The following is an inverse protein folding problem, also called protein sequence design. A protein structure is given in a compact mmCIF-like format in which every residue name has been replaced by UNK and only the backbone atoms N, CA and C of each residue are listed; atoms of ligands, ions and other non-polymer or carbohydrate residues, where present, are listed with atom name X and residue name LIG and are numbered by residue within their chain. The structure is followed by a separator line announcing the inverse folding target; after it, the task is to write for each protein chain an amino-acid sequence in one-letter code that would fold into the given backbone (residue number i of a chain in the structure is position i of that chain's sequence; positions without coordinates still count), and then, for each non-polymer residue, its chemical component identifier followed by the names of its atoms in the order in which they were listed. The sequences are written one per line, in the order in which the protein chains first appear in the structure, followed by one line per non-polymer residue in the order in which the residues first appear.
data_IF_535605208880
#
_entry.id   IF_535605208880
#
_cell.length_a   1.000
_cell.length_b   1.000
_cell.length_c   1.000
_cell.angle_alpha   90.00
_cell.angle_beta   90.00
_cell.angle_gamma   90.00
#
_symmetry.space_group_name_H-M   'P 1'
#
loop_
_entity.id
_entity.type
_entity.pdbx_description
1 polymer ?
#
# COMPACT_ATOMS: atom_id res chain seq x y z
N UNK A 1 -0.15 43.96 -58.49
CA UNK A 1 -0.97 44.08 -57.45
C UNK A 1 -0.95 42.84 -56.65
N UNK A 2 0.11 42.93 -55.73
CA UNK A 2 0.19 41.52 -55.34
C UNK A 2 -1.04 41.57 -54.22
N UNK A 3 -1.80 40.35 -54.04
CA UNK A 3 -2.52 39.54 -52.85
C UNK A 3 -2.36 38.56 -52.41
N UNK A 4 -1.22 37.82 -51.59
CA UNK A 4 -1.32 37.12 -50.92
C UNK A 4 -0.26 36.95 -49.37
N UNK A 5 -0.93 37.46 -48.41
CA UNK A 5 -0.42 36.19 -47.72
C UNK A 5 -1.51 36.26 -46.26
N UNK A 6 -3.13 36.28 -46.33
CA UNK A 6 -4.01 36.16 -45.50
C UNK A 6 -4.46 34.65 -44.86
N UNK A 7 -4.54 33.96 -45.87
CA UNK A 7 -5.08 32.52 -45.60
C UNK A 7 -3.98 31.41 -45.04
N UNK A 8 -2.91 31.86 -44.61
CA UNK A 8 -1.81 30.64 -44.15
C UNK A 8 -1.91 30.78 -42.62
N UNK A 9 -2.37 32.61 -42.08
CA UNK A 9 -2.46 32.50 -40.86
C UNK A 9 -3.48 31.88 -39.94
N UNK A 10 -4.19 31.53 -40.42
CA UNK A 10 -5.63 31.07 -40.31
C UNK A 10 -5.62 29.42 -40.10
N UNK A 11 -4.71 28.76 -40.82
CA UNK A 11 -4.57 27.39 -40.83
C UNK A 11 -3.99 26.69 -39.29
N UNK A 12 -2.79 27.74 -38.95
CA UNK A 12 -2.27 26.94 -37.36
C UNK A 12 -2.96 27.28 -36.36
N UNK A 13 -3.63 28.59 -36.30
CA UNK A 13 -4.84 28.80 -35.16
C UNK A 13 -5.99 27.31 -35.29
N UNK A 14 -6.33 26.95 -35.69
CA UNK A 14 -7.45 25.43 -35.85
C UNK A 14 -6.40 24.37 -35.83
N UNK A 15 -5.37 24.09 -35.89
CA UNK A 15 -5.17 22.84 -35.14
C UNK A 15 -4.91 22.88 -34.22
N UNK A 16 -4.19 24.06 -33.76
CA UNK A 16 -4.41 24.10 -31.83
C UNK A 16 -5.32 24.35 -31.42
N UNK A 17 -6.72 24.55 -31.83
CA UNK A 17 -7.96 24.32 -30.63
C UNK A 17 -8.99 23.22 -31.34
N UNK A 18 -8.63 23.00 -32.27
CA UNK A 18 -8.52 21.08 -32.29
C UNK A 18 -7.79 19.73 -31.40
N UNK A 19 -6.53 19.91 -31.61
CA UNK A 19 -5.81 19.52 -30.98
C UNK A 19 -6.17 19.48 -29.38
N UNK A 20 -6.73 20.75 -28.32
CA UNK A 20 -6.82 20.77 -27.13
C UNK A 20 -8.83 20.43 -26.73
N UNK A 21 -9.29 20.19 -27.69
CA UNK A 21 -10.45 19.53 -27.98
C UNK A 21 -10.81 18.43 -26.94
N UNK A 22 -9.83 17.80 -28.13
CA UNK A 22 -9.76 16.04 -28.50
C UNK A 22 -8.72 15.82 -26.88
N UNK A 23 -7.72 16.28 -26.52
CA UNK A 23 -7.59 15.50 -25.43
C UNK A 23 -8.05 16.09 -24.16
N UNK A 24 -9.57 16.89 -24.02
CA UNK A 24 -10.39 17.18 -23.04
C UNK A 24 -11.11 16.34 -23.24
N UNK A 25 -11.67 15.88 -24.64
CA UNK A 25 -12.85 14.31 -24.55
C UNK A 25 -12.30 13.39 -24.44
N UNK A 26 -11.09 13.51 -24.38
CA UNK A 26 -10.21 12.05 -23.65
C UNK A 26 -10.06 11.62 -22.26
N UNK A 27 -9.75 12.79 -21.72
CA UNK A 27 -9.96 12.80 -20.44
C UNK A 27 -11.01 12.74 -19.53
N UNK A 28 -11.90 13.48 -20.45
CA UNK A 28 -13.81 12.79 -19.74
C UNK A 28 -13.98 11.51 -19.66
N UNK A 29 -13.94 10.78 -20.78
CA UNK A 29 -13.64 9.46 -20.92
C UNK A 29 -12.73 8.33 -20.09
N UNK A 30 -11.52 9.10 -19.78
CA UNK A 30 -10.81 8.33 -19.13
C UNK A 30 -10.95 8.48 -17.42
N UNK A 31 -12.23 9.72 -16.30
CA UNK A 31 -12.81 9.69 -15.98
C UNK A 31 -13.72 8.95 -15.62
N UNK A 32 -14.28 8.84 -16.67
CA UNK A 32 -15.61 7.63 -16.24
C UNK A 32 -15.07 6.42 -15.93
N UNK A 33 -14.16 5.90 -17.07
CA UNK A 33 -13.73 4.86 -16.58
C UNK A 33 -12.94 4.79 -15.25
N UNK A 34 -12.47 5.58 -14.57
CA UNK A 34 -11.92 5.15 -13.33
C UNK A 34 -13.18 5.55 -12.31
N UNK A 35 -13.57 6.47 -12.35
CA UNK A 35 -15.28 6.36 -11.40
C UNK A 35 -15.41 5.41 -11.34
N UNK A 36 -16.05 4.35 -12.36
CA UNK A 36 -16.17 2.98 -12.26
C UNK A 36 -15.33 2.11 -11.61
N UNK A 37 -14.10 2.06 -12.10
CA UNK A 37 -13.11 1.52 -11.37
C UNK A 37 -13.26 1.80 -9.63
N UNK A 38 -12.88 2.74 -8.94
CA UNK A 38 -13.00 3.32 -7.84
C UNK A 38 -14.50 2.56 -7.10
N UNK A 39 -15.87 2.67 -7.98
CA UNK A 39 -17.01 1.38 -7.30
C UNK A 39 -16.76 0.07 -7.07
N UNK A 40 -15.96 -0.20 -7.92
CA UNK A 40 -15.76 -2.11 -7.65
C UNK A 40 -14.26 -2.44 -6.71
N UNK A 41 -13.49 -0.87 -6.23
CA UNK A 41 -12.03 -1.05 -5.49
C UNK A 41 -12.70 -1.24 -4.44
N UNK A 42 -12.39 -2.14 -3.46
CA UNK A 42 -12.79 -1.67 -1.72
C UNK A 42 -11.41 -0.50 -1.12
N UNK A 43 -12.21 0.13 -0.39
CA UNK A 43 -11.33 1.21 0.01
C UNK A 43 -10.96 2.27 -0.77
N UNK A 44 -11.12 2.37 -1.79
CA UNK A 44 -10.37 3.40 -3.06
C UNK A 44 -11.44 4.92 -3.28
N UNK A 45 -11.60 5.55 -2.50
CA UNK A 45 -12.50 6.99 -2.69
C UNK A 45 -12.15 7.57 -3.47
N UNK A 46 -10.60 7.87 -4.15
CA UNK A 46 -10.31 8.72 -5.00
C UNK A 46 -9.03 8.21 -5.62
N UNK A 47 -8.64 8.64 -7.03
CA UNK A 47 -7.53 8.56 -7.94
C UNK A 47 -6.67 9.65 -7.84
N UNK A 48 -4.93 9.67 -8.11
CA UNK A 48 -4.44 10.55 -8.86
C UNK A 48 -4.39 10.09 -10.67
N UNK A 49 -4.42 11.24 -11.17
CA UNK A 49 -4.05 11.10 -12.72
C UNK A 49 -2.48 11.70 -13.26
N UNK A 50 -2.13 11.21 -13.23
CA UNK A 50 -0.21 11.37 -13.55
C UNK A 50 -0.11 11.16 -14.94
N UNK A 51 1.57 11.96 -15.90
CA UNK A 51 1.64 11.74 -16.86
C UNK A 51 2.89 10.62 -16.30
N UNK A 52 2.94 9.04 -16.87
CA UNK A 52 3.74 7.75 -17.11
C UNK A 52 4.94 8.57 -17.96
N UNK A 53 5.77 8.21 -17.36
CA UNK A 53 7.69 8.08 -17.54
C UNK A 53 7.30 6.98 -18.89
N UNK A 54 6.30 6.48 -19.43
CA UNK A 54 6.52 5.86 -20.93
C UNK A 54 5.37 6.90 -21.97
N UNK A 55 5.78 7.06 -22.67
CA UNK A 55 5.05 8.10 -23.55
C UNK A 55 3.57 7.63 -24.21
N UNK A 56 2.37 8.21 -24.09
CA UNK A 56 1.20 7.54 -24.49
C UNK A 56 1.00 6.99 -23.55
N UNK A 57 1.19 6.56 -22.11
CA UNK A 57 0.23 6.23 -21.06
C UNK A 57 0.43 7.57 -20.29
N UNK A 58 -1.25 7.43 -19.33
CA UNK A 58 -1.11 8.30 -17.80
C UNK A 58 -0.70 7.04 -16.55
N UNK A 59 -0.24 7.05 -15.85
CA UNK A 59 -0.42 6.55 -14.72
C UNK A 59 -1.40 6.84 -13.55
N UNK A 60 -1.91 5.45 -13.14
CA UNK A 60 -3.11 6.33 -12.39
C UNK A 60 -3.24 5.59 -10.57
N UNK A 61 -2.85 6.06 -10.02
CA UNK A 61 -2.80 5.88 -8.67
C UNK A 61 -3.94 5.61 -7.82
N UNK A 62 -4.42 4.53 -7.72
CA UNK A 62 -5.93 4.66 -6.36
C UNK A 62 -5.50 4.17 -5.28
N UNK A 63 -5.10 4.39 -4.34
CA UNK A 63 -4.48 4.24 -3.08
C UNK A 63 -3.13 3.79 -3.18
N UNK A 64 -2.57 2.14 -2.94
CA UNK A 64 -1.82 1.59 -3.12
C UNK A 64 -1.04 0.76 -4.76
N UNK A 65 -2.65 0.93 -5.73
CA UNK A 65 -2.83 0.76 -6.55
C UNK A 65 -2.49 1.45 -8.03
N UNK A 66 -1.22 1.10 -8.48
CA UNK A 66 -1.26 1.27 -9.80
C UNK A 66 -1.90 0.76 -10.88
N UNK A 67 -1.98 1.70 -12.07
CA UNK A 67 -2.80 1.02 -13.23
C UNK A 67 -2.38 2.18 -14.54
N UNK A 68 -2.15 1.67 -15.78
CA UNK A 68 -2.13 2.91 -16.86
C UNK A 68 -2.94 2.70 -18.08
N UNK A 69 -3.12 3.87 -18.34
CA UNK A 69 -4.59 4.21 -19.11
C UNK A 69 -3.87 4.65 -20.37
N UNK A 70 -3.96 4.71 -21.99
CA UNK A 70 -3.24 5.04 -22.55
C UNK A 70 -4.07 6.53 -22.73
N UNK A 71 -3.30 6.91 -23.53
CA UNK A 71 -3.83 8.57 -23.87
C UNK A 71 -4.96 9.12 -24.32
N UNK A 72 -5.09 8.07 -25.25
CA UNK A 72 -6.78 8.06 -26.12
C UNK A 72 -7.70 7.51 -25.20
N UNK A 73 -7.77 6.57 -24.36
CA UNK A 73 -8.51 6.66 -23.03
C UNK A 73 -8.71 4.85 -23.37
N UNK A 74 -8.25 4.02 -24.52
CA UNK A 74 -8.53 2.82 -25.21
C UNK A 74 -8.46 1.32 -24.58
N UNK A 75 -7.15 1.78 -23.77
CA UNK A 75 -6.31 0.79 -23.32
C UNK A 75 -5.99 0.65 -21.85
N UNK A 76 -6.45 -0.45 -20.61
CA UNK A 76 -6.23 -0.39 -19.64
C UNK A 76 -4.50 -1.22 -19.56
N UNK A 77 -3.81 -0.78 -18.33
CA UNK A 77 -2.48 -1.81 -18.45
C UNK A 77 -2.73 -1.78 -17.15
N UNK A 78 -2.31 -3.29 -16.35
CA UNK A 78 -2.13 -4.06 -15.08
C UNK A 78 -1.03 -4.64 -15.13
N UNK A 79 -0.03 -4.06 -14.63
CA UNK A 79 1.48 -4.65 -14.33
C UNK A 79 2.59 -3.79 -14.11
N UNK A 80 3.98 -3.61 -14.26
CA UNK A 80 4.98 -2.94 -13.82
C UNK A 80 5.57 -1.72 -15.25
N UNK A 81 6.29 -1.09 -14.78
CA UNK A 81 7.17 -0.53 -15.62
C UNK A 81 8.59 -0.50 -14.80
N UNK A 82 9.41 -1.16 -15.31
CA UNK A 82 10.71 -1.16 -15.13
C UNK A 82 11.85 -0.33 -15.68
N UNK A 83 12.14 0.86 -15.20
CA UNK A 83 13.48 1.29 -15.74
C UNK A 83 14.57 0.84 -15.82
N UNK A 84 14.64 0.12 -17.26
CA UNK A 84 16.17 -0.58 -17.21
C UNK A 84 17.54 -0.27 -17.45
N UNK A 85 17.63 1.46 -17.78
CA UNK A 85 18.55 2.13 -17.45
C UNK A 85 19.35 2.09 -15.86
N UNK A 86 18.42 2.36 -15.31
CA UNK A 86 18.63 2.84 -13.81
C UNK A 86 18.04 1.73 -13.09
N UNK A 87 17.70 0.60 -13.45
CA UNK A 87 17.59 -0.50 -12.58
C UNK A 87 16.75 -0.63 -11.32
N UNK A 88 15.50 0.66 -11.93
CA UNK A 88 14.57 1.09 -11.12
C UNK A 88 12.70 0.44 -11.49
N UNK A 89 11.85 -0.43 -10.32
CA UNK A 89 11.00 -0.30 -10.73
C UNK A 89 9.58 0.75 -10.16
N UNK A 90 9.61 1.36 -11.67
CA UNK A 90 8.46 2.58 -11.61
C UNK A 90 7.60 2.46 -10.32
N UNK A 91 6.79 1.58 -10.90
CA UNK A 91 5.19 0.95 -10.61
C UNK A 91 5.47 0.95 -9.42
N UNK A 92 6.51 0.05 -8.44
CA UNK A 92 6.46 0.12 -7.09
C UNK A 92 6.89 1.01 -6.11
N UNK A 93 7.50 2.01 -6.87
CA UNK A 93 7.81 3.19 -6.39
C UNK A 93 6.67 3.98 -5.85
N UNK A 94 5.93 3.94 -6.96
CA UNK A 94 4.52 4.69 -6.84
C UNK A 94 3.51 4.10 -6.03
N UNK A 95 3.66 2.62 -6.09
CA UNK A 95 2.82 1.75 -4.87
C UNK A 95 3.36 2.20 -3.68
N UNK A 96 4.76 2.27 -3.18
CA UNK A 96 5.17 2.41 -2.11
C UNK A 96 5.14 4.12 -1.52
N UNK A 97 4.55 4.97 -2.09
CA UNK A 97 4.17 6.45 -2.17
C UNK A 97 3.01 6.28 -1.78
N UNK A 98 1.90 5.46 -2.44
CA UNK A 98 0.39 5.39 -2.35
C UNK A 98 0.16 4.89 -1.02
N UNK A 99 1.17 3.54 -0.30
CA UNK A 99 0.89 2.59 0.97
C UNK A 99 1.52 3.82 1.84
N UNK A 100 2.45 4.57 1.85
CA UNK A 100 2.94 5.29 2.55
C UNK A 100 1.69 7.07 3.30
N UNK A 101 1.30 7.54 2.39
CA UNK A 101 0.41 7.85 2.00
C UNK A 101 -0.88 7.06 2.85
N UNK A 102 -1.42 5.91 2.55
CA UNK A 102 -2.56 5.48 3.71
C UNK A 102 -2.13 5.30 5.55
N UNK A 103 -0.48 4.76 5.31
CA UNK A 103 -0.38 4.69 6.75
C UNK A 103 -0.38 5.93 7.24
N UNK A 104 -0.21 7.13 6.70
CA UNK A 104 0.08 8.16 7.65
C UNK A 104 -1.55 8.95 8.20
N UNK A 105 -2.21 8.11 7.14
CA UNK A 105 -4.07 8.91 7.63
C UNK A 105 -4.62 7.51 8.87
N UNK A 106 -3.49 6.48 9.36
CA UNK A 106 -3.84 5.43 10.10
C UNK A 106 -3.96 6.10 11.90
N UNK A 107 -4.65 5.61 12.89
CA UNK A 107 -4.54 6.22 13.86
C UNK A 107 -3.51 4.61 14.65
N UNK A 108 -2.45 4.99 15.14
CA UNK A 108 -1.48 4.25 15.88
C UNK A 108 -1.71 3.36 17.11
N UNK A 109 -3.13 4.20 17.56
CA UNK A 109 -3.50 3.45 18.75
C UNK A 109 -4.01 1.88 18.34
N UNK A 110 -4.65 1.95 17.43
CA UNK A 110 -5.19 0.67 16.69
C UNK A 110 -4.23 -0.48 16.49
N UNK A 111 -2.96 -0.30 16.59
CA UNK A 111 -1.81 -1.39 16.39
C UNK A 111 -1.26 -1.86 17.94
N UNK A 112 -0.78 -2.71 17.76
CA UNK A 112 0.07 -3.02 19.32
C UNK A 112 1.73 -3.01 18.39
N UNK A 113 1.95 -1.77 19.67
CA UNK A 113 3.45 -0.92 19.55
C UNK A 113 4.34 -1.79 20.31
N UNK A 114 6.19 -2.32 19.56
CA UNK A 114 7.06 -2.63 20.27
C UNK A 114 8.31 -1.37 20.23
N UNK A 115 8.56 -0.69 21.40
CA UNK A 115 9.47 0.69 20.99
C UNK A 115 10.75 0.12 21.52
N UNK A 116 11.88 0.01 21.07
CA UNK A 116 13.19 0.43 20.98
C UNK A 116 13.69 1.28 22.13
N UNK A 117 14.47 1.85 22.86
CA UNK A 117 15.36 2.85 23.38
C UNK A 117 15.70 3.68 22.58
N UNK A 118 15.87 3.67 21.23
CA UNK A 118 16.17 4.99 20.36
C UNK A 118 15.75 3.99 18.72
N UNK A 119 14.76 4.64 18.25
CA UNK A 119 14.11 4.29 17.00
C UNK A 119 15.17 4.93 15.65
N UNK A 120 15.69 4.11 14.93
CA UNK A 120 16.16 4.39 13.85
C UNK A 120 15.43 3.96 12.55
N UNK A 121 14.58 2.60 13.01
CA UNK A 121 13.65 2.68 11.54
C UNK A 121 12.64 1.96 12.53
N UNK A 122 11.03 2.25 11.42
CA UNK A 122 9.63 1.59 11.82
C UNK A 122 9.38 0.62 10.78
N UNK A 123 8.91 -0.03 11.26
CA UNK A 123 8.06 -1.47 10.55
C UNK A 123 6.85 -1.58 10.84
N UNK A 124 6.21 -2.07 9.83
CA UNK A 124 4.59 -2.76 10.31
C UNK A 124 4.51 -3.75 9.78
N UNK A 125 3.91 -4.54 10.75
CA UNK A 125 4.00 -5.98 10.08
C UNK A 125 2.60 -6.51 10.57
N UNK A 126 2.21 -7.40 9.24
CA UNK A 126 0.78 -7.53 9.05
C UNK A 126 1.19 -8.93 9.99
N UNK A 127 0.04 -9.60 10.31
CA UNK A 127 0.37 -10.92 11.23
C UNK A 127 -0.91 -11.73 11.40
N UNK A 128 -0.63 -12.80 11.71
CA UNK A 128 -1.46 -13.90 12.01
C UNK A 128 -1.09 -14.42 13.22
N UNK A 129 -1.76 -14.83 14.23
CA UNK A 129 -1.82 -15.25 15.81
C UNK A 129 -1.19 -16.47 15.31
N UNK A 130 -1.77 -17.33 14.52
CA UNK A 130 -1.26 -18.90 14.25
C UNK A 130 -0.50 -19.53 12.81
N UNK A 131 0.02 -18.05 12.65
CA UNK A 131 1.21 -18.19 11.40
C UNK A 131 2.49 -18.53 12.37
N UNK A 132 2.95 -19.55 12.11
CA UNK A 132 4.57 -20.15 12.34
C UNK A 132 5.66 -19.01 11.99
N UNK A 133 6.05 -18.31 10.88
CA UNK A 133 6.90 -17.76 10.99
C UNK A 133 6.38 -16.38 11.52
N UNK A 134 5.10 -15.84 11.86
CA UNK A 134 5.18 -14.79 12.50
C UNK A 134 5.08 -14.88 14.35
N UNK A 135 5.20 -16.21 14.67
CA UNK A 135 5.35 -16.59 15.35
C UNK A 135 7.52 -16.33 16.08
N UNK A 136 7.81 -17.06 15.61
CA UNK A 136 9.17 -16.82 14.60
C UNK A 136 9.66 -15.54 14.86
N UNK A 137 8.97 -14.31 14.30
CA UNK A 137 9.65 -13.38 14.37
C UNK A 137 9.47 -12.44 15.42
N UNK A 138 8.55 -12.67 15.85
CA UNK A 138 7.91 -11.88 18.15
C UNK A 138 8.79 -12.97 18.42
N UNK A 139 9.06 -14.21 18.55
CA UNK A 139 9.77 -14.79 19.61
C UNK A 139 11.57 -13.86 19.46
N UNK A 140 11.96 -13.45 18.47
CA UNK A 140 13.09 -12.29 18.31
C UNK A 140 12.65 -10.73 18.74
N UNK A 141 11.83 -10.15 19.09
CA UNK A 141 11.63 -9.40 19.49
C UNK A 141 12.17 -8.48 19.79
N UNK A 142 12.94 -8.73 20.61
CA UNK A 142 13.97 -7.56 21.79
C UNK A 142 15.08 -7.36 20.89
N UNK A 143 15.45 -8.41 19.91
CA UNK A 143 16.66 -8.10 18.88
C UNK A 143 16.22 -7.56 18.54
N UNK A 144 15.48 -6.99 17.35
CA UNK A 144 14.53 -5.80 16.47
C UNK A 144 15.06 -5.12 17.41
N UNK A 145 14.29 -4.66 18.78
CA UNK A 145 13.91 -3.58 19.57
C UNK A 145 16.04 -3.20 19.84
N UNK A 146 16.75 -4.04 20.06
CA UNK A 146 18.02 -4.01 20.27
C UNK A 146 18.69 -3.04 19.03
N UNK A 147 18.10 -3.24 18.03
CA UNK A 147 18.82 -2.59 16.83
C UNK A 147 18.60 -1.51 16.29
N UNK A 148 17.37 -1.31 17.29
CA UNK A 148 16.52 0.27 17.08
C UNK A 148 15.26 0.46 15.78
N UNK A 149 14.88 -1.16 15.66
CA UNK A 149 13.62 -1.25 15.32
C UNK A 149 12.09 -1.12 15.50
N UNK A 150 11.80 0.36 15.52
CA UNK A 150 10.37 0.23 16.43
C UNK A 150 9.34 -0.79 14.93
N UNK A 151 8.08 -1.57 15.94
CA UNK A 151 7.70 -2.93 15.38
C UNK A 151 6.20 -2.45 16.02
N UNK A 152 5.62 -2.42 14.55
CA UNK A 152 3.99 -2.20 14.97
C UNK A 152 3.23 -3.14 14.13
N UNK A 153 2.72 -4.53 14.70
CA UNK A 153 1.55 -5.15 14.82
C UNK A 153 0.34 -4.14 13.95
N UNK A 154 -0.01 -4.91 12.69
CA UNK A 154 -1.36 -5.08 12.66
C UNK A 154 -2.21 -6.44 12.47
N UNK A 155 -3.06 -6.65 12.46
CA UNK A 155 -4.12 -8.01 12.34
C UNK A 155 -4.26 -8.36 10.88
N UNK A 156 -3.43 -9.62 10.65
CA UNK A 156 -4.05 -9.98 9.40
C UNK A 156 -3.92 -11.73 9.44
N UNK A 157 -5.56 -12.20 10.10
CA UNK A 157 -5.60 -13.63 10.19
C UNK A 157 -6.03 -13.92 8.65
N UNK A 158 -5.02 -14.96 8.23
CA UNK A 158 -5.23 -15.49 6.45
C UNK A 158 -6.37 -16.19 6.16
N UNK A 159 -7.02 -16.65 7.22
CA UNK A 159 -8.13 -17.10 7.19
C UNK A 159 -9.39 -16.87 6.88
N UNK A 160 -9.41 -15.34 7.00
CA UNK A 160 -10.01 -14.41 7.11
C UNK A 160 -11.26 -14.10 7.53
N UNK A 161 -12.45 -13.94 7.90
CA UNK A 161 -13.49 -13.75 8.70
C UNK A 161 -14.43 -14.88 8.90
N UNK A 162 -14.56 -14.85 10.75
CA UNK A 162 -15.26 -15.61 10.86
C UNK A 162 -14.74 -17.31 11.11
N UNK A 163 -13.34 -16.99 11.45
CA UNK A 163 -12.63 -17.93 11.38
C UNK A 163 -11.83 -18.05 13.13
N UNK A 164 -11.16 -19.18 13.75
CA UNK A 164 -10.72 -19.36 15.18
C UNK A 164 -9.40 -18.19 15.18
N UNK A 165 -9.07 -18.18 13.61
CA UNK A 165 -7.53 -17.21 13.96
C UNK A 165 -8.07 -15.88 14.46
N UNK A 166 -9.35 -15.11 13.13
CA UNK A 166 -10.22 -13.95 13.19
C UNK A 166 -10.56 -13.62 15.02
N UNK A 167 -11.55 -14.74 15.62
CA UNK A 167 -11.84 -15.10 17.00
C UNK A 167 -10.59 -14.52 17.83
N UNK A 168 -9.38 -14.83 18.08
CA UNK A 168 -8.49 -14.99 18.29
C UNK A 168 -7.86 -13.39 18.38
N UNK A 169 -7.74 -12.86 17.45
CA UNK A 169 -6.99 -11.92 16.77
C UNK A 169 -7.72 -10.50 17.41
N UNK A 170 -9.12 -10.66 17.28
CA UNK A 170 -10.28 -9.98 18.31
C UNK A 170 -9.97 -9.85 19.56
N UNK A 171 -9.64 -10.94 20.59
CA UNK A 171 -9.54 -10.96 21.45
C UNK A 171 -8.02 -10.50 22.21
N UNK A 172 -7.19 -10.71 21.44
CA UNK A 172 -6.06 -9.66 21.29
C UNK A 172 -5.89 -8.32 21.59
N UNK A 173 -6.54 -7.85 20.27
CA UNK A 173 -6.77 -6.54 20.38
C UNK A 173 -7.73 -5.59 20.80
N UNK A 174 -8.58 -6.60 21.32
CA UNK A 174 -9.45 -5.98 22.92
C UNK A 174 -9.59 -6.20 24.03
N UNK A 175 -8.39 -6.43 24.37
CA UNK A 175 -7.45 -7.07 25.52
C UNK A 175 -7.10 -5.57 25.93
N UNK A 176 -6.94 -5.47 27.55
CA UNK A 176 -6.94 -4.01 28.34
C UNK A 176 -5.28 -3.77 27.87
N UNK A 177 -4.21 -4.99 28.08
CA UNK A 177 -3.62 -4.95 27.74
C UNK A 177 -2.70 -5.99 26.34
N UNK A 178 -2.83 -5.11 25.14
CA UNK A 178 -2.46 -6.29 23.84
C UNK A 178 -1.25 -6.61 23.86
N UNK A 179 0.01 -6.03 24.42
CA UNK A 179 0.77 -6.39 23.97
C UNK A 179 1.34 -8.00 25.11
N UNK A 180 1.01 -7.80 26.71
CA UNK A 180 0.89 -9.20 26.49
C UNK A 180 -0.21 -9.97 26.58
N UNK A 181 -1.04 -9.89 25.46
CA UNK A 181 -1.73 -10.60 25.44
C UNK A 181 -1.56 -11.48 23.83
N UNK A 182 -1.12 -10.64 23.05
CA UNK A 182 -0.46 -10.86 21.95
C UNK A 182 1.13 -11.75 22.28
N UNK A 183 1.81 -11.72 23.15
CA UNK A 183 2.99 -12.62 23.72
C UNK A 183 2.67 -13.59 23.93
N UNK A 184 1.40 -14.00 24.70
CA UNK A 184 0.49 -15.02 24.94
C UNK A 184 0.09 -15.46 23.98
N UNK A 185 -0.19 -15.17 23.03
CA UNK A 185 -1.27 -15.72 21.59
C UNK A 185 0.03 -16.36 20.61
N UNK A 186 1.24 -15.68 20.74
CA UNK A 186 2.02 -15.99 19.78
C UNK A 186 2.99 -16.72 20.05
N UNK A 187 3.00 -17.51 21.64
CA UNK A 187 3.64 -18.25 22.39
C UNK A 187 2.75 -20.10 22.42
N UNK A 188 1.53 -19.54 21.89
CA UNK A 188 0.82 -20.51 21.64
C UNK A 188 -0.33 -20.84 22.68
N UNK A 189 -0.45 -19.97 23.72
CA UNK A 189 -0.89 -20.04 25.11
C UNK A 189 -2.86 -19.86 24.75
N UNK A 190 -3.46 -19.98 25.31
CA UNK A 190 -5.30 -19.58 24.87
C UNK A 190 -4.99 -18.19 25.67
N UNK A 191 -5.64 -17.24 24.80
CA UNK A 191 -6.28 -15.86 24.86
C UNK A 191 -7.94 -16.50 24.02
N UNK A 192 -8.02 -15.61 25.09
CA UNK A 192 -10.20 -15.17 25.96
C UNK A 192 -10.37 -14.41 25.96
N UNK A 193 -11.51 -13.58 25.49
CA UNK A 193 -11.90 -12.13 26.31
C UNK A 193 -13.01 -11.71 25.72
N UNK A 194 -13.59 -10.74 26.02
CA UNK A 194 -14.63 -9.76 25.36
C UNK A 194 -14.31 -9.25 24.16
N UNK A 195 -15.47 -9.04 22.60
CA UNK A 195 -14.97 -8.53 21.74
C UNK A 195 -15.67 -7.35 21.97
N UNK A 196 -14.55 -6.41 21.75
CA UNK A 196 -14.91 -4.88 22.04
C UNK A 196 -15.54 -4.36 20.63
N UNK A 197 -16.32 -3.21 21.16
CA UNK A 197 -17.07 -2.83 19.43
C UNK A 197 -16.13 -1.94 18.30
N UNK A 198 -15.09 -1.39 19.27
CA UNK A 198 -14.16 -0.72 18.22
C UNK A 198 -12.86 -1.85 17.56
N UNK A 199 -13.00 -2.82 17.93
CA UNK A 199 -11.43 -3.63 17.66
C UNK A 199 -11.40 -3.55 15.73
N UNK A 200 -9.75 -3.10 15.53
CA UNK A 200 -9.66 -3.02 14.70
C UNK A 200 -9.01 -4.03 13.63
N UNK A 201 -9.74 -5.19 14.12
CA UNK A 201 -9.15 -6.64 13.25
C UNK A 201 -9.67 -6.51 11.74
N UNK A 202 -10.69 -6.00 11.35
CA UNK A 202 -11.64 -5.99 10.22
C UNK A 202 -10.87 -4.82 9.40
N UNK A 203 -10.65 -3.76 9.60
CA UNK A 203 -9.95 -2.45 9.13
C UNK A 203 -8.10 -3.12 9.17
N UNK A 204 -7.57 -3.42 9.67
CA UNK A 204 -6.49 -4.21 9.29
C UNK A 204 -6.15 -4.87 8.23
N UNK A 205 -7.16 -6.13 8.34
CA UNK A 205 -7.63 -6.62 7.76
C UNK A 205 -7.84 -6.15 5.75
N UNK A 206 -8.58 -5.64 6.02
CA UNK A 206 -9.57 -5.05 4.53
C UNK A 206 -7.98 -4.10 4.20
N UNK A 207 -7.70 -3.29 5.03
CA UNK A 207 -5.87 -2.53 4.64
C UNK A 207 -5.36 -3.66 3.93
N UNK A 208 -4.89 -4.47 5.16
CA UNK A 208 -3.68 -6.03 4.40
C UNK A 208 -4.28 -5.70 2.70
N UNK A 209 -5.85 -6.32 2.26
CA UNK A 209 -5.57 -6.75 0.86
C UNK A 209 -5.75 -5.44 0.29
N UNK A 210 -6.55 -3.90 0.42
CA UNK A 210 -5.94 -2.98 -0.32
C UNK A 210 -4.12 -3.26 -0.64
N UNK A 211 -3.16 -3.68 0.12
CA UNK A 211 -1.90 -3.61 -0.12
C UNK A 211 -1.43 -4.87 -0.62
N UNK A 212 -2.61 -5.71 -1.38
CA UNK A 212 -2.30 -7.08 -2.22
C UNK A 212 -1.51 -7.99 -1.31
N UNK A 213 -1.25 -7.84 0.29
CA UNK A 213 -1.05 -9.13 1.33
C UNK A 213 -1.26 -10.55 0.90
N UNK A 214 -0.36 -11.22 0.39
CA UNK A 214 -0.78 -12.51 0.37
C UNK A 214 -0.49 -13.65 1.13
N UNK A 215 0.13 -13.07 2.36
CA UNK A 215 1.37 -13.95 3.40
C UNK A 215 1.02 -13.36 4.56
N UNK A 216 1.49 -14.09 5.48
CA UNK A 216 2.25 -13.72 6.46
C UNK A 216 3.31 -14.16 7.40
N UNK A 217 3.99 -13.32 8.06
CA UNK A 217 4.28 -12.06 7.80
C UNK A 217 4.69 -11.10 6.66
N UNK A 218 4.11 -10.15 6.68
CA UNK A 218 4.14 -9.35 5.83
C UNK A 218 4.80 -8.19 6.45
N UNK A 219 5.88 -7.18 5.74
CA UNK A 219 6.88 -6.25 6.86
C UNK A 219 6.47 -5.08 5.50
N UNK A 220 5.88 -3.91 6.15
CA UNK A 220 5.87 -2.85 5.51
C UNK A 220 7.19 -1.72 5.74
N UNK A 221 7.70 -1.70 5.01
CA UNK A 221 8.96 -0.89 5.64
C UNK A 221 8.37 0.89 5.82
N UNK A 222 9.38 1.77 6.18
CA UNK A 222 9.43 3.32 6.34
C UNK A 222 9.65 4.04 5.33
N UNK A 223 9.60 3.20 4.18
CA UNK A 223 9.66 3.47 2.99
C UNK A 223 8.89 3.01 2.09
N UNK A 224 7.56 2.67 2.58
CA UNK A 224 6.48 2.05 1.95
C UNK A 224 6.65 0.77 0.87
N UNK A 225 7.79 -0.01 1.28
CA UNK A 225 8.09 -1.27 0.51
C UNK A 225 7.52 -1.96 1.35
N UNK A 226 6.94 -3.02 0.98
CA UNK A 226 6.74 -4.92 0.87
C UNK A 226 7.77 -5.90 1.50
N UNK A 227 8.06 -6.52 2.08
CA UNK A 227 8.60 -7.74 2.55
C UNK A 227 7.92 -9.01 2.84
N UNK A 228 7.64 -9.48 1.96
CA UNK A 228 7.23 -10.79 1.89
C UNK A 228 7.64 -11.93 3.06
N UNK A 229 7.33 -12.21 4.12
CA UNK A 229 8.04 -13.27 4.78
C UNK A 229 8.50 -13.26 5.88
N UNK A 230 9.25 -13.75 6.64
CA UNK A 230 9.78 -13.68 7.94
C UNK A 230 11.86 -13.39 7.40
N UNK A 231 12.20 -12.03 7.95
CA UNK A 231 13.45 -11.60 8.05
C UNK A 231 14.27 -11.80 8.98
N UNK A 232 15.34 -12.65 9.49
CA UNK A 232 16.03 -12.53 10.72
C UNK A 232 16.33 -10.88 10.96
N UNK A 233 16.54 -10.62 12.21
CA UNK A 233 16.58 -9.13 12.78
C UNK A 233 17.83 -8.52 12.05
N UNK A 234 19.18 -8.90 12.18
CA UNK A 234 19.79 -8.59 11.16
C UNK A 234 19.77 -7.90 9.85
N UNK A 235 19.21 -9.39 8.94
CA UNK A 235 18.60 -9.55 8.04
C UNK A 235 17.68 -8.32 7.36
N UNK A 236 16.68 -8.06 8.35
CA UNK A 236 15.78 -6.87 8.49
C UNK A 236 16.64 -5.48 8.35
N UNK A 237 17.64 -5.12 9.18
CA UNK A 237 18.15 -3.73 9.47
C UNK A 237 19.23 -3.33 8.27
N UNK A 238 20.23 -4.89 7.73
CA UNK A 238 20.72 -5.03 6.16
C UNK A 238 19.65 -4.08 5.37
N UNK A 239 18.64 -4.59 4.91
CA UNK A 239 17.32 -4.59 4.00
C UNK A 239 16.94 -2.58 4.32
N UNK A 240 16.89 -2.33 5.39
CA UNK A 240 16.20 -1.01 5.96
C UNK A 240 17.46 -0.18 5.40
N UNK A 241 18.30 -0.15 5.65
CA UNK A 241 19.68 0.46 5.19
C UNK A 241 19.56 0.55 3.80
N UNK A 242 19.00 -0.62 2.99
CA UNK A 242 19.96 -0.47 1.37
C UNK A 242 18.52 0.79 1.01
N UNK A 243 17.44 0.54 1.29
CA UNK A 243 16.35 1.41 1.02
C UNK A 243 16.61 3.13 1.20
N UNK A 244 17.42 3.40 2.38
CA UNK A 244 18.11 5.15 2.75
C UNK A 244 19.40 5.30 1.45
#
# INVERSE_FOLDING_TARGET
MQIFPLLALLLLFYSDVVSSNQDEDNLQEIDAVLQTLLEILPGANDYTLDDSVVEGLYSVNIGSEVIYISKDGKFLIRGEILDLENSINVTEEKRSQGRLEVMENLDEKTMIIYEPKKTTHTVTIFTDIDCGYCRKFHEQIDDYLDLGIKVRYMSFPRTGPNTESWEKAQYVWCSKDRSISLDRAKQGKKVDGDICLDNPVESHYNLGSVFNISGTPTILTDKGKLIVGYLPPQSLLLRLKEEN
#
